data_IF_799869278647
#
_entry.id   IF_799869278647
#
_cell.length_a   1.000
_cell.length_b   1.000
_cell.length_c   1.000
_cell.angle_alpha   90.00
_cell.angle_beta   90.00
_cell.angle_gamma   90.00
#
_symmetry.space_group_name_H-M   'P 1'
#
loop_
_entity.id
_entity.type
_entity.pdbx_description
1 polymer ?
#
# COMPACT_ATOMS: atom_id res chain seq x y z
N UNK A 1 -0.93 -12.64 -25.57
CA UNK A 1 -2.11 -13.40 -24.26
C UNK A 1 -1.99 -12.69 -23.28
N UNK A 2 -2.59 -12.47 -22.63
CA UNK A 2 -2.96 -11.47 -21.50
C UNK A 2 -2.84 -13.03 -20.61
N UNK A 3 -1.80 -13.44 -19.67
CA UNK A 3 -1.01 -13.79 -18.77
C UNK A 3 -2.22 -13.09 -17.85
N UNK A 4 -2.93 -14.11 -17.18
CA UNK A 4 -4.19 -13.40 -15.78
C UNK A 4 -2.93 -13.91 -14.50
N UNK A 5 -2.71 -12.61 -14.01
CA UNK A 5 -2.45 -13.01 -12.47
C UNK A 5 -2.60 -14.29 -11.58
N UNK A 6 -3.57 -14.80 -12.21
CA UNK A 6 -3.98 -16.08 -11.15
C UNK A 6 -3.24 -17.11 -10.69
N UNK A 7 -2.01 -17.21 -11.12
CA UNK A 7 -1.50 -18.25 -10.21
C UNK A 7 -0.32 -17.33 -9.37
N UNK A 8 -0.64 -16.10 -9.25
CA UNK A 8 0.57 -15.89 -8.15
C UNK A 8 -0.74 -15.55 -7.10
N UNK A 9 -0.25 -15.45 -5.42
CA UNK A 9 -0.99 -15.95 -4.60
C UNK A 9 -1.07 -14.11 -3.74
N UNK A 10 -0.55 -13.16 -5.04
CA UNK A 10 -0.64 -11.68 -4.89
C UNK A 10 -2.86 -11.57 -4.80
N UNK A 11 -3.31 -12.12 -5.18
CA UNK A 11 -4.43 -12.37 -5.61
C UNK A 11 -5.35 -12.35 -4.37
N UNK A 12 -4.72 -12.37 -3.30
CA UNK A 12 -5.07 -12.58 -1.99
C UNK A 12 -5.30 -10.90 -1.55
N UNK A 13 -4.18 -10.44 -1.88
CA UNK A 13 -4.09 -8.58 -1.82
C UNK A 13 -5.43 -7.97 -2.41
N UNK A 14 -5.57 -8.36 -3.84
CA UNK A 14 -5.60 -7.29 -4.66
C UNK A 14 -7.09 -8.14 -4.99
N UNK A 15 -8.23 -7.20 -5.09
CA UNK A 15 -9.63 -7.83 -5.08
C UNK A 15 -9.80 -7.03 -6.17
N UNK A 16 -9.49 -7.52 -7.74
CA UNK A 16 -9.71 -6.59 -9.02
C UNK A 16 -10.55 -7.13 -9.56
N UNK A 17 -11.82 -6.70 -10.10
CA UNK A 17 -12.68 -7.36 -10.89
C UNK A 17 -11.73 -7.90 -12.52
N UNK A 18 -12.70 -8.74 -12.77
CA UNK A 18 -11.74 -9.55 -14.03
C UNK A 18 -11.85 -8.65 -15.11
N UNK A 19 -10.41 -8.32 -15.32
CA UNK A 19 -9.63 -7.66 -16.21
C UNK A 19 -8.96 -6.40 -15.89
N UNK A 20 -9.44 -6.04 -14.92
CA UNK A 20 -9.13 -4.32 -13.85
C UNK A 20 -7.63 -4.64 -13.69
N UNK A 21 -6.76 -5.21 -14.26
CA UNK A 21 -4.99 -5.21 -14.16
C UNK A 21 -4.85 -6.00 -14.98
N UNK A 22 -3.83 -4.68 -15.44
CA UNK A 22 -2.36 -5.26 -16.47
C UNK A 22 -1.73 -5.19 -16.16
N UNK A 23 -0.27 -5.75 -17.48
CA UNK A 23 0.81 -6.01 -16.42
C UNK A 23 1.61 -4.74 -16.25
N UNK A 24 1.23 -3.38 -17.03
CA UNK A 24 1.21 -1.85 -16.94
C UNK A 24 1.36 -1.39 -15.85
N UNK A 25 0.62 -2.19 -14.72
CA UNK A 25 0.09 -1.61 -13.32
C UNK A 25 0.70 -1.73 -12.37
N UNK A 26 1.76 -3.02 -12.65
CA UNK A 26 2.74 -3.35 -11.80
C UNK A 26 4.35 -4.11 -12.48
N UNK A 27 5.07 -3.07 -11.50
CA UNK A 27 7.15 -3.14 -11.58
C UNK A 27 7.38 -3.83 -10.94
N UNK A 28 8.44 -4.42 -11.19
CA UNK A 28 9.24 -5.09 -10.37
C UNK A 28 10.15 -4.52 -9.77
N UNK A 29 10.46 -4.48 -8.90
CA UNK A 29 12.19 -3.51 -7.59
C UNK A 29 12.40 -4.25 -6.68
N UNK A 30 13.39 -3.68 -6.53
CA UNK A 30 14.56 -4.86 -5.98
C UNK A 30 14.34 -3.46 -4.34
N UNK A 31 14.07 -4.36 -3.09
CA UNK A 31 14.04 -4.22 -1.93
C UNK A 31 15.62 -3.51 -1.22
N UNK A 32 15.31 -2.63 -0.27
CA UNK A 32 16.82 -2.05 0.17
C UNK A 32 16.50 -1.77 1.78
N UNK A 33 15.25 -2.14 2.38
CA UNK A 33 14.48 -2.36 3.87
C UNK A 33 14.68 -3.38 4.54
N UNK A 34 15.07 -2.96 5.51
CA UNK A 34 15.16 -4.71 6.38
C UNK A 34 14.17 -4.73 6.98
N UNK A 35 13.11 -4.06 6.96
CA UNK A 35 11.60 -5.00 6.70
C UNK A 35 10.12 -4.31 5.97
N UNK A 36 10.59 -4.76 5.22
CA UNK A 36 8.75 -4.54 3.97
C UNK A 36 8.41 -6.05 4.22
N UNK A 37 6.74 -5.42 3.76
CA UNK A 37 5.92 -6.25 4.35
C UNK A 37 4.88 -6.61 3.09
N UNK A 38 4.09 -6.87 2.44
CA UNK A 38 2.79 -7.10 1.29
C UNK A 38 1.95 -5.81 2.21
N UNK A 39 1.61 -5.11 0.77
CA UNK A 39 0.27 -3.88 1.16
C UNK A 39 1.22 -2.93 1.81
N UNK A 40 2.21 -2.53 1.82
CA UNK A 40 2.64 -1.50 2.97
C UNK A 40 3.39 -0.38 1.42
N UNK A 41 3.14 0.74 1.71
CA UNK A 41 3.36 1.73 0.71
C UNK A 41 5.01 2.19 0.66
N UNK A 42 5.71 2.16 -0.44
CA UNK A 42 6.78 2.37 -0.83
C UNK A 42 7.41 3.64 -1.91
N UNK A 43 8.57 3.98 -1.66
CA UNK A 43 8.89 5.04 -2.32
C UNK A 43 10.20 4.67 -3.26
N UNK A 44 10.64 4.69 -3.82
CA UNK A 44 11.81 4.74 -4.80
C UNK A 44 12.82 5.19 -3.95
N UNK A 45 14.24 4.90 -3.58
CA UNK A 45 15.51 5.25 -2.80
C UNK A 45 16.89 5.20 -3.65
N UNK A 46 17.79 6.18 -3.48
CA UNK A 46 18.54 6.35 -4.90
C UNK A 46 18.38 6.41 -6.27
N UNK A 47 20.00 6.81 -6.40
CA UNK A 47 19.70 7.74 -7.77
C UNK A 47 19.94 6.74 -9.17
N UNK A 48 20.70 5.56 -8.46
CA UNK A 48 21.55 4.70 -9.86
C UNK A 48 21.15 3.64 -9.68
N UNK A 49 20.02 2.45 -8.65
CA UNK A 49 19.27 2.00 -9.37
C UNK A 49 18.07 2.15 -8.18
N UNK A 50 16.70 1.70 -8.63
CA UNK A 50 15.43 2.25 -7.94
C UNK A 50 15.21 1.07 -7.42
N UNK A 51 16.18 1.07 -6.12
CA UNK A 51 15.59 0.02 -5.04
C UNK A 51 14.45 0.80 -4.17
N UNK A 52 13.74 0.35 -3.44
CA UNK A 52 12.73 0.82 -2.83
C UNK A 52 12.58 0.41 -1.02
N UNK A 53 12.39 1.32 -0.82
CA UNK A 53 11.93 1.58 0.85
C UNK A 53 10.59 1.76 1.22
N UNK A 54 10.37 1.49 2.26
CA UNK A 54 9.17 1.85 2.91
C UNK A 54 9.26 3.39 2.93
N UNK A 55 7.80 4.19 2.82
CA UNK A 55 6.97 5.43 2.18
C UNK A 55 7.35 5.80 3.60
N UNK A 56 8.38 6.98 4.03
CA UNK A 56 8.22 7.69 5.04
C UNK A 56 7.24 7.98 5.22
N UNK A 57 6.80 8.62 7.02
CA UNK A 57 6.28 9.17 7.54
C UNK A 57 5.94 10.48 6.85
N UNK A 58 4.92 11.14 6.81
CA UNK A 58 4.83 12.99 6.04
C UNK A 58 5.55 12.51 4.33
N UNK A 59 5.88 11.95 4.02
CA UNK A 59 6.58 12.01 2.29
C UNK A 59 5.44 11.65 1.54
N UNK A 60 5.57 12.25 0.97
CA UNK A 60 4.25 12.23 -0.45
C UNK A 60 4.41 11.76 -2.01
N UNK A 61 5.71 11.55 -1.91
CA UNK A 61 6.67 10.43 -3.25
C UNK A 61 6.44 9.21 -3.11
N UNK A 62 4.72 8.67 -2.92
CA UNK A 62 5.28 6.87 -3.12
C UNK A 62 5.11 6.74 -4.52
N UNK A 63 5.47 5.70 -4.47
CA UNK A 63 6.08 4.96 -6.28
C UNK A 63 4.56 3.65 -6.21
N UNK A 64 4.64 3.27 -4.87
CA UNK A 64 3.27 2.90 -5.11
C UNK A 64 3.15 1.55 -3.74
N UNK A 65 2.42 0.59 -3.95
CA UNK A 65 1.89 -0.81 -2.90
C UNK A 65 2.90 -2.16 -3.70
N UNK A 66 3.48 -2.49 -2.08
CA UNK A 66 4.36 -3.81 -2.31
C UNK A 66 3.43 -4.92 -2.19
N UNK A 67 3.18 -5.98 -3.12
CA UNK A 67 2.49 -7.17 -3.57
C UNK A 67 2.78 -8.16 -3.07
N UNK A 68 4.29 -8.23 -2.53
CA UNK A 68 5.19 -9.42 -2.39
C UNK A 68 6.32 -9.79 -3.04
N UNK A 69 7.18 -10.59 -2.71
CA UNK A 69 8.24 -11.21 -3.19
C UNK A 69 8.27 -11.97 -4.79
N UNK A 70 8.92 -12.10 -5.68
CA UNK A 70 8.75 -12.63 -7.19
C UNK A 70 9.39 -13.70 -6.81
N UNK A 71 8.57 -14.61 -6.05
CA UNK A 71 8.48 -16.30 -6.05
C UNK A 71 7.16 -16.54 -6.09
N UNK A 72 7.08 -17.97 -6.17
CA UNK A 72 6.12 -18.58 -6.17
C UNK A 72 6.13 -18.84 -4.41
N UNK A 73 5.36 -18.02 -3.62
CA UNK A 73 5.18 -19.20 -2.26
C UNK A 73 3.63 -19.38 -2.60
N UNK A 74 3.38 -20.86 -1.50
CA UNK A 74 2.68 -21.30 -1.68
C UNK A 74 1.39 -20.99 -1.01
N UNK A 75 1.86 -19.78 -0.08
CA UNK A 75 1.07 -19.19 1.07
C UNK A 75 1.22 -17.73 0.89
N UNK A 76 0.43 -16.85 0.72
CA UNK A 76 0.78 -15.28 1.03
C UNK A 76 0.02 -14.91 2.42
N UNK A 77 0.93 -14.40 3.09
CA UNK A 77 0.96 -13.59 4.31
C UNK A 77 0.72 -12.15 3.98
N UNK A 78 -0.30 -11.05 4.53
CA UNK A 78 -0.12 -9.72 4.50
C UNK A 78 0.63 -9.05 5.26
N UNK A 79 1.29 -9.87 6.53
CA UNK A 79 2.12 -9.35 7.53
C UNK A 79 3.08 -10.21 7.03
N UNK A 80 3.51 -11.23 6.66
CA UNK A 80 5.09 -11.66 6.53
C UNK A 80 5.96 -10.87 6.16
N UNK A 81 7.10 -10.81 6.59
CA UNK A 81 7.97 -9.98 6.35
C UNK A 81 8.96 -10.56 4.89
N UNK A 82 8.90 -9.64 3.98
CA UNK A 82 9.61 -9.25 3.09
C UNK A 82 11.43 -8.80 3.39
N UNK A 83 12.53 -10.63 2.87
CA UNK A 83 13.79 -10.40 2.74
C UNK A 83 14.11 -9.16 2.50
N UNK A 84 15.49 -8.42 2.57
CA UNK A 84 16.01 -8.02 2.22
C UNK A 84 17.15 -8.03 0.86
N UNK A 85 17.20 -7.01 -0.01
CA UNK A 85 17.93 -7.50 -1.54
C UNK A 85 16.86 -8.36 -2.58
N UNK A 86 15.66 -8.68 -2.14
CA UNK A 86 14.72 -9.18 -2.99
C UNK A 86 13.69 -8.77 -4.18
N UNK A 87 13.58 -9.19 -5.17
CA UNK A 87 13.12 -7.96 -6.19
C UNK A 87 11.25 -8.48 -5.73
N UNK A 88 10.20 -7.69 -5.51
CA UNK A 88 9.11 -7.36 -5.34
C UNK A 88 8.16 -7.22 -6.46
N UNK A 89 7.03 -7.53 -6.52
CA UNK A 89 5.97 -6.90 -7.26
C UNK A 89 5.50 -5.58 -6.70
N UNK A 90 4.95 -4.39 -7.55
CA UNK A 90 5.27 -3.09 -6.33
C UNK A 90 3.87 -2.62 -7.83
N UNK A 91 2.60 -2.95 -7.43
CA UNK A 91 1.49 -2.39 -7.85
C UNK A 91 1.83 -0.58 -7.81
N UNK A 92 1.72 -0.35 -9.27
CA UNK A 92 1.36 1.72 -9.27
C UNK A 92 -0.01 1.64 -9.05
N UNK A 93 -0.21 3.14 -8.48
CA UNK A 93 -1.36 3.85 -8.59
C UNK A 93 -2.54 3.67 -10.00
N UNK A 94 -3.12 3.18 -9.31
CA UNK A 94 -4.61 2.97 -10.93
C UNK A 94 -5.65 3.59 -10.26
N UNK A 95 -6.48 3.81 -9.40
CA UNK A 95 -7.57 4.09 -8.47
C UNK A 95 -8.43 2.95 -9.06
N UNK A 96 -8.71 2.24 -9.95
CA UNK A 96 -9.67 0.99 -10.48
C UNK A 96 -9.46 -0.31 -9.41
N UNK A 97 -8.43 -0.66 -8.48
CA UNK A 97 -8.53 -1.59 -8.03
C UNK A 97 -8.82 -1.42 -6.90
N UNK A 98 -9.15 -2.58 -5.91
CA UNK A 98 -9.48 -2.78 -4.38
C UNK A 98 -8.33 -3.48 -3.68
N UNK A 99 -7.43 -3.11 -2.70
CA UNK A 99 -6.43 -3.42 -2.54
C UNK A 99 -6.95 -3.92 -1.03
N UNK A 100 -6.91 -4.80 -0.33
CA UNK A 100 -6.27 -5.44 1.48
C UNK A 100 -5.08 -4.99 1.65
N UNK A 101 -5.36 -4.60 2.44
CA UNK A 101 -4.16 -3.64 3.23
C UNK A 101 -4.19 -3.64 5.24
N UNK A 102 -2.58 -3.66 5.43
CA UNK A 102 -2.91 -3.51 7.00
C UNK A 102 -2.77 -2.03 7.49
N UNK A 103 -4.22 -1.47 7.57
CA UNK A 103 -4.34 -0.69 8.78
C UNK A 103 -3.01 -0.26 10.07
N UNK A 104 -2.56 1.31 10.28
CA UNK A 104 -2.01 1.54 11.25
C UNK A 104 -2.49 1.12 12.67
N UNK A 105 -1.04 0.83 13.33
CA UNK A 105 -1.94 0.52 15.50
C UNK A 105 -2.65 1.77 15.77
N UNK A 106 -2.88 2.76 15.40
CA UNK A 106 -3.65 3.81 15.69
C UNK A 106 -4.74 3.66 16.57
N UNK A 107 -5.39 3.95 17.67
CA UNK A 107 -7.08 3.83 17.70
C UNK A 107 -7.76 5.20 17.08
N UNK A 108 -7.68 5.12 15.45
CA UNK A 108 -8.13 6.04 14.75
C UNK A 108 -9.72 5.45 14.02
N UNK A 109 -10.65 5.87 14.30
CA UNK A 109 -11.76 4.77 13.44
C UNK A 109 -11.68 5.47 12.01
N UNK A 110 -11.73 4.22 10.78
CA UNK A 110 -11.74 4.99 9.38
C UNK A 110 -13.43 4.08 9.19
N UNK A 111 -13.94 5.47 8.51
CA UNK A 111 -15.36 4.99 7.88
C UNK A 111 -15.24 5.09 6.10
N UNK A 112 -16.23 4.22 5.58
CA UNK A 112 -16.17 3.96 3.97
C UNK A 112 -16.50 5.66 3.57
N UNK A 113 -15.65 5.30 2.37
CA UNK A 113 -15.13 6.78 2.03
C UNK A 113 -14.30 7.85 2.60
N UNK A 114 -13.29 7.60 3.37
CA UNK A 114 -12.57 8.20 3.90
C UNK A 114 -11.46 7.96 3.14
N UNK A 115 -10.64 9.42 3.11
CA UNK A 115 -9.25 9.16 2.37
C UNK A 115 -7.85 8.46 2.93
N UNK A 116 -7.45 7.55 2.44
CA UNK A 116 -6.21 7.22 3.32
C UNK A 116 -4.89 7.58 2.79
N UNK A 117 -3.68 7.66 3.41
CA UNK A 117 -2.44 7.59 2.82
C UNK A 117 -1.50 6.80 3.80
N UNK A 118 -0.47 7.67 3.65
CA UNK A 118 0.95 6.89 4.28
C UNK A 118 0.32 7.46 5.77
N UNK A 119 0.38 6.17 6.81
CA UNK A 119 0.21 6.15 8.33
C UNK A 119 1.24 7.68 9.03
N UNK A 120 0.84 8.43 10.03
CA UNK A 120 1.33 9.33 10.70
C UNK A 120 2.06 8.50 12.12
N UNK A 121 2.05 7.63 11.99
CA UNK A 121 2.53 6.59 13.30
C UNK A 121 3.27 5.69 12.96
N UNK A 122 3.33 4.78 11.73
CA UNK A 122 3.82 3.81 11.02
C UNK A 122 4.25 3.82 9.56
N UNK A 123 5.78 4.14 9.62
CA UNK A 123 6.23 4.28 7.78
C UNK A 123 5.38 2.93 7.55
N UNK A 124 5.66 3.27 5.78
CA UNK A 124 4.80 2.54 4.80
C UNK A 124 3.43 1.98 5.36
N UNK A 125 2.83 2.29 6.88
CA UNK A 125 1.58 1.68 6.49
C UNK A 125 0.59 2.49 6.31
N UNK A 126 -0.70 2.16 6.28
CA UNK A 126 -2.15 2.84 5.61
C UNK A 126 -2.74 3.61 6.89
N UNK A 127 -2.91 4.61 6.99
CA UNK A 127 -3.62 5.61 7.91
C UNK A 127 -4.88 6.62 7.40
N UNK A 128 -5.62 6.87 8.39
CA UNK A 128 -6.68 7.90 7.44
C UNK A 128 -6.28 9.26 7.49
N UNK A 129 -6.15 9.79 6.50
CA UNK A 129 -5.87 11.55 6.19
C UNK A 129 -7.24 11.73 7.23
N UNK A 130 -6.38 12.93 8.32
CA UNK A 130 -7.56 14.01 8.68
C UNK A 130 -7.28 15.43 8.12
N UNK A 131 -8.19 15.91 7.35
CA UNK A 131 -8.27 16.75 7.33
C UNK A 131 -8.83 17.50 8.50
N UNK A 132 -7.39 18.76 8.83
CA UNK A 132 -7.77 20.07 10.01
C UNK A 132 -8.04 20.68 9.20
N UNK A 133 -9.19 21.72 8.98
CA UNK A 133 -9.58 22.67 8.64
C UNK A 133 -8.56 24.00 9.21
N UNK A 134 -7.11 24.00 8.66
CA UNK A 134 -6.62 25.54 8.78
C UNK A 134 -7.43 26.45 8.35
N UNK A 135 -7.77 27.49 8.77
CA UNK A 135 -8.14 28.84 8.28
C UNK A 135 -7.54 29.43 7.17
N UNK A 136 -6.43 29.13 6.35
CA UNK A 136 -5.75 29.80 5.37
C UNK A 136 -5.99 29.21 3.99
N UNK A 137 -5.92 29.52 3.01
CA UNK A 137 -6.36 28.84 1.91
C UNK A 137 -5.49 28.19 1.04
N UNK A 138 -4.16 27.55 1.76
CA UNK A 138 -3.87 26.61 0.64
C UNK A 138 -4.40 25.53 1.01
N UNK A 139 -5.63 24.99 1.06
CA UNK A 139 -6.03 23.52 1.28
C UNK A 139 -5.38 22.48 0.08
N UNK A 140 -4.65 21.36 0.79
CA UNK A 140 -4.11 20.59 -0.12
C UNK A 140 -4.33 19.52 0.85
N UNK A 141 -5.39 18.58 0.08
CA UNK A 141 -5.21 16.91 0.32
C UNK A 141 -4.23 16.17 0.41
N UNK A 142 -3.04 16.48 0.71
CA UNK A 142 -1.45 16.22 0.30
C UNK A 142 -1.50 14.97 1.03
N UNK A 143 -1.18 13.92 -0.05
CA UNK A 143 -0.76 12.46 0.39
C UNK A 143 -1.86 11.42 0.86
N UNK A 144 -3.19 11.32 0.23
CA UNK A 144 -4.05 10.79 0.02
C UNK A 144 -3.93 10.02 -0.86
N UNK A 145 -3.56 8.71 -0.97
CA UNK A 145 -3.69 7.79 -1.88
C UNK A 145 -4.51 6.99 -2.05
N UNK A 146 -5.77 6.57 -1.47
CA UNK A 146 -6.95 5.91 -1.87
C UNK A 146 -7.89 6.62 -1.24
N UNK A 147 -8.67 5.32 -1.02
CA UNK A 147 -10.45 5.75 -0.33
C UNK A 147 -10.62 4.59 0.05
N UNK A 148 -11.27 4.33 1.55
CA UNK A 148 -11.56 3.55 2.15
C UNK A 148 -13.04 2.66 1.76
N UNK A 149 -12.80 1.79 1.65
CA UNK A 149 -14.52 0.81 0.66
C UNK A 149 -14.79 0.09 2.37
N UNK A 150 -14.32 0.07 3.08
CA UNK A 150 -14.30 -0.83 4.39
C UNK A 150 -14.56 0.25 5.86
N UNK A 151 -15.24 0.23 6.46
CA UNK A 151 -15.22 0.75 7.46
C UNK A 151 -14.17 -0.24 8.71
N UNK A 152 -13.56 0.55 9.30
CA UNK A 152 -12.28 0.28 10.87
C UNK A 152 -12.52 0.74 11.69
N UNK A 153 -12.68 -0.44 12.74
CA UNK A 153 -12.43 0.32 13.97
C UNK A 153 -11.15 0.04 14.51
N UNK A 154 -10.27 1.62 14.46
CA UNK A 154 -8.97 1.85 14.99
C UNK A 154 -8.93 0.76 16.56
N UNK A 155 -7.83 0.13 16.89
CA UNK A 155 -7.35 -0.39 18.11
C UNK A 155 -6.06 -0.08 18.13
N UNK A 156 -5.89 0.64 19.66
CA UNK A 156 -4.22 0.98 19.91
C UNK A 156 -3.47 -0.38 19.83
N UNK A 157 -2.37 -0.75 19.44
CA UNK A 157 -1.51 -1.72 19.35
C UNK A 157 -1.92 -2.94 18.42
N UNK A 158 -2.83 -2.94 17.71
CA UNK A 158 -3.70 -4.05 16.91
C UNK A 158 -3.53 -3.44 15.37
N UNK A 159 -3.08 -3.88 14.61
CA UNK A 159 -3.27 -3.70 13.05
C UNK A 159 -4.44 -4.73 12.56
N UNK A 160 -5.19 -3.70 11.70
CA UNK A 160 -6.46 -4.43 11.06
C UNK A 160 -6.19 -4.59 9.48
N UNK A 161 -7.00 -5.00 8.98
CA UNK A 161 -7.23 -5.56 7.48
C UNK A 161 -8.29 -4.63 7.25
N UNK A 162 -7.83 -3.60 6.12
CA UNK A 162 -8.60 -2.43 5.44
C UNK A 162 -8.64 -2.37 3.60
N UNK A 163 -10.19 -2.47 3.42
CA UNK A 163 -10.11 -2.61 2.13
C UNK A 163 -9.85 -1.41 1.20
N UNK A 164 -9.14 -0.73 0.67
CA UNK A 164 -8.62 0.51 -0.04
C UNK A 164 -9.04 0.24 -1.90
N UNK A 165 -9.98 1.21 -2.35
CA UNK A 165 -9.58 1.75 -3.63
C UNK A 165 -8.87 2.80 -3.51
N UNK A 166 -7.63 1.95 -4.59
CA UNK A 166 -5.70 1.78 -4.74
C UNK A 166 -5.79 2.56 -6.60
#
# INVERSE_FOLDING_TARGET
>A
MAETLGGLGITSIIRAGKGALTLDDIVIRRTNAATLFPSCLCSENGETFPDIDLLANAELSMLGVVLGEVRPAETYDIDATISNNVFVYVLLPTMKTIIAVLYETAAVNVLKGDHVGVSTVDAGFWGKITYTDAAAATDTMMGSFGRSVSAVTGHASNQKVMLVRY
#
